data_IF_948807639785
#
_entry.id   IF_948807639785
#
_cell.length_a   1.000
_cell.length_b   1.000
_cell.length_c   1.000
_cell.angle_alpha   90.00
_cell.angle_beta   90.00
_cell.angle_gamma   90.00
#
_symmetry.space_group_name_H-M   'P 1'
#
loop_
_entity.id
_entity.type
_entity.pdbx_description
1 polymer ?
#
# COMPACT_ATOMS: atom_id res chain seq x y z
N UNK A 1 -21.24 2.07 -7.39
CA UNK A 1 -20.37 2.10 -5.69
C UNK A 1 -19.32 2.89 -5.84
N UNK A 2 -18.98 4.38 -5.62
CA UNK A 2 -17.51 5.18 -5.98
C UNK A 2 -16.68 4.32 -4.83
N UNK A 3 -15.00 5.01 -5.03
CA UNK A 3 -14.05 4.72 -4.26
C UNK A 3 -14.54 4.54 -2.96
N UNK A 4 -15.00 6.04 -2.19
CA UNK A 4 -14.90 6.38 -1.26
C UNK A 4 -16.03 5.97 -0.47
N UNK A 5 -17.52 5.69 -1.32
CA UNK A 5 -18.51 4.93 -1.07
C UNK A 5 -18.27 3.46 -0.27
N UNK A 6 -17.95 2.25 -1.04
CA UNK A 6 -17.40 1.30 -0.89
C UNK A 6 -16.28 1.33 0.35
N UNK A 7 -15.53 2.30 0.63
CA UNK A 7 -14.49 1.96 1.40
C UNK A 7 -15.46 2.62 3.11
N UNK A 8 -15.96 3.81 2.76
CA UNK A 8 -17.11 3.53 4.05
C UNK A 8 -18.20 2.61 4.36
N UNK A 9 -18.54 1.85 3.41
CA UNK A 9 -19.50 0.96 3.33
C UNK A 9 -18.62 0.17 3.89
N UNK A 10 -17.86 -0.64 3.46
CA UNK A 10 -17.12 -1.23 4.31
C UNK A 10 -16.22 -1.17 5.86
N UNK A 11 -16.04 0.13 6.18
CA UNK A 11 -15.86 0.67 7.08
C UNK A 11 -17.13 0.42 8.52
N UNK A 12 -17.97 0.65 7.98
CA UNK A 12 -19.51 0.70 8.49
C UNK A 12 -20.09 -0.68 8.78
N UNK A 13 -19.71 -1.91 7.91
CA UNK A 13 -19.70 -3.11 8.53
C UNK A 13 -19.00 -4.08 9.36
N UNK A 14 -18.16 -3.62 9.60
CA UNK A 14 -17.18 -4.21 10.33
C UNK A 14 -17.10 -3.57 12.00
N UNK A 15 -16.53 -4.17 13.29
CA UNK A 15 -16.34 -3.37 14.53
C UNK A 15 -14.46 -2.39 14.32
N UNK A 16 -14.89 -1.22 14.70
CA UNK A 16 -13.72 -0.86 14.22
C UNK A 16 -12.24 -1.42 15.05
N UNK A 17 -12.60 -1.71 16.48
CA UNK A 17 -11.48 -2.66 17.11
C UNK A 17 -11.24 -4.11 16.38
N UNK A 18 -11.80 -4.35 15.61
CA UNK A 18 -11.33 -5.71 14.76
C UNK A 18 -10.56 -5.41 13.26
N UNK A 19 -11.26 -3.96 12.75
CA UNK A 19 -10.25 -3.42 12.44
C UNK A 19 -8.94 -2.80 12.61
N UNK A 20 -8.75 -2.24 13.01
CA UNK A 20 -7.46 -2.15 13.96
C UNK A 20 -6.45 -3.43 14.16
N UNK A 21 -6.87 -4.13 14.63
CA UNK A 21 -6.03 -5.42 15.02
C UNK A 21 -5.91 -6.09 13.67
N UNK A 22 -6.40 -6.38 12.61
CA UNK A 22 -6.28 -6.56 11.05
C UNK A 22 -5.20 -5.64 10.93
N UNK A 23 -5.40 -4.68 10.47
CA UNK A 23 -4.67 -3.32 9.93
C UNK A 23 -3.35 -3.59 10.42
N UNK A 24 -3.11 -3.10 11.77
CA UNK A 24 -1.62 -3.31 12.57
C UNK A 24 -1.14 -4.55 12.41
N UNK A 25 -1.41 -6.13 12.55
CA UNK A 25 -1.08 -7.02 12.40
C UNK A 25 -0.50 -7.11 11.07
N UNK A 26 -1.16 -6.45 10.02
CA UNK A 26 -0.45 -6.48 8.59
C UNK A 26 -0.03 -5.81 8.03
N UNK A 27 0.46 -4.54 8.76
CA UNK A 27 0.88 -3.29 8.31
C UNK A 27 1.67 -2.55 9.25
N UNK A 28 1.74 -3.29 10.47
CA UNK A 28 1.88 -2.01 11.48
C UNK A 28 3.58 -1.99 11.14
N UNK A 29 4.53 -2.24 10.58
CA UNK A 29 5.88 -1.95 10.75
C UNK A 29 5.97 -0.96 9.12
N UNK A 30 4.74 -1.08 8.23
CA UNK A 30 4.99 -0.23 7.00
C UNK A 30 3.98 1.42 7.56
N UNK A 31 3.43 1.04 8.38
CA UNK A 31 2.46 2.79 8.99
C UNK A 31 3.68 3.36 10.07
N UNK A 32 4.37 2.47 10.53
CA UNK A 32 5.61 3.09 11.53
C UNK A 32 6.47 3.89 10.56
N UNK A 33 6.68 3.49 9.50
CA UNK A 33 7.77 4.24 8.34
C UNK A 33 6.84 5.39 7.89
N UNK A 34 5.92 4.62 7.85
CA UNK A 34 5.08 6.21 7.10
C UNK A 34 4.46 7.19 8.36
N UNK A 35 5.00 7.40 9.42
CA UNK A 35 4.85 8.20 10.18
C UNK A 35 3.32 7.98 11.46
N UNK A 36 3.10 6.52 11.40
CA UNK A 36 1.74 6.34 12.01
C UNK A 36 2.51 5.64 13.10
N UNK A 37 2.63 6.32 14.04
CA UNK A 37 3.20 5.19 15.42
C UNK A 37 2.36 3.98 16.31
N UNK A 38 0.88 4.31 16.04
CA UNK A 38 -0.03 3.56 16.15
C UNK A 38 -1.22 3.55 15.62
N UNK A 39 -2.14 2.16 15.68
CA UNK A 39 -3.28 2.47 14.48
C UNK A 39 -4.52 3.04 15.58
N UNK A 40 -4.11 3.90 16.25
CA UNK A 40 -5.25 4.53 16.95
C UNK A 40 -4.99 6.02 16.28
N UNK A 41 -3.98 6.06 15.95
CA UNK A 41 -3.94 7.70 14.90
C UNK A 41 -4.53 7.71 13.36
N UNK A 42 -4.99 6.33 12.75
CA UNK A 42 -5.61 6.40 11.68
C UNK A 42 -6.73 6.66 11.82
N UNK A 43 -7.74 7.20 11.02
CA UNK A 43 -9.21 8.04 10.67
C UNK A 43 -9.34 6.85 10.35
N UNK A 44 -10.91 6.76 10.48
CA UNK A 44 -12.20 5.69 10.06
C UNK A 44 -11.94 5.46 8.48
N UNK A 45 -11.80 6.56 7.66
CA UNK A 45 -11.70 6.10 5.61
C UNK A 45 -10.29 5.50 5.95
N UNK A 46 -9.32 5.73 6.62
CA UNK A 46 -7.89 5.07 6.04
C UNK A 46 -7.87 3.37 6.79
N UNK A 47 -8.66 3.50 8.31
CA UNK A 47 -8.51 1.93 8.46
C UNK A 47 -9.62 1.53 8.14
N UNK A 48 -10.56 1.88 7.52
CA UNK A 48 -11.40 1.05 6.30
C UNK A 48 -10.76 0.38 5.27
N UNK A 49 -9.62 1.86 4.53
CA UNK A 49 -9.35 1.08 3.39
C UNK A 49 -7.88 0.52 3.03
N UNK A 50 -7.43 0.48 4.55
CA UNK A 50 -6.47 -0.61 4.94
C UNK A 50 -6.88 -1.67 5.12
N UNK A 51 -8.22 -1.56 5.66
CA UNK A 51 -8.48 -3.02 5.85
C UNK A 51 -9.48 -3.76 4.34
N UNK A 52 -9.83 -2.85 3.87
CA UNK A 52 -10.11 -3.55 1.96
C UNK A 52 -8.51 -3.81 1.61
N UNK A 53 -7.74 -2.89 1.78
CA UNK A 53 -6.14 -3.06 0.72
C UNK A 53 -5.62 -4.80 1.36
N UNK A 54 -5.85 -5.20 2.54
CA UNK A 54 -5.59 -6.35 3.00
C UNK A 54 -6.43 -7.36 2.25
N UNK A 55 -7.36 -7.42 1.91
CA UNK A 55 -8.19 -8.53 0.78
C UNK A 55 -7.75 -8.34 -0.30
N UNK A 56 -7.57 -7.18 -0.84
CA UNK A 56 -7.59 -7.15 -2.21
C UNK A 56 -5.75 -6.89 -2.82
N UNK A 57 -4.75 -7.13 -1.70
CA UNK A 57 -3.21 -7.11 -2.19
C UNK A 57 -3.15 -8.47 -3.08
N UNK A 58 -3.40 -9.27 -2.96
CA UNK A 58 -2.93 -10.56 -3.43
C UNK A 58 -3.66 -10.34 -4.47
N UNK A 59 -4.89 -9.69 -4.92
CA UNK A 59 -6.15 -9.82 -6.06
C UNK A 59 -5.61 -8.98 -6.90
N UNK A 60 -5.37 -8.15 -5.99
CA UNK A 60 -4.98 -6.37 -6.94
C UNK A 60 -3.43 -6.17 -7.01
N UNK A 61 -3.15 -6.13 -5.68
CA UNK A 61 -1.97 -5.19 -5.35
C UNK A 61 -0.67 -6.04 -6.09
N UNK A 62 -0.07 -7.34 -5.85
CA UNK A 62 0.28 -8.08 -6.15
C UNK A 62 0.91 -8.19 -7.76
N UNK A 63 -0.27 -8.67 -8.17
CA UNK A 63 -0.14 -8.88 -9.67
C UNK A 63 0.76 -7.16 -10.81
N UNK A 64 0.15 -6.10 -9.76
CA UNK A 64 0.94 -4.89 -10.25
C UNK A 64 2.43 -4.51 -9.77
N UNK A 65 3.16 -5.45 -8.61
CA UNK A 65 3.87 -5.25 -8.08
C UNK A 65 4.69 -6.12 -9.34
N UNK A 66 4.22 -7.08 -9.94
CA UNK A 66 5.03 -7.97 -10.50
C UNK A 66 5.36 -7.50 -12.10
N UNK A 67 4.40 -6.74 -12.33
CA UNK A 67 3.95 -6.19 -13.80
C UNK A 67 5.19 -4.21 -14.10
N UNK A 68 4.74 -3.70 -13.07
CA UNK A 68 5.33 -2.04 -13.01
C UNK A 68 6.22 -2.16 -11.66
N UNK A 69 6.34 -3.19 -11.00
CA UNK A 69 7.14 -2.43 -9.46
C UNK A 69 8.84 -2.85 -9.98
N UNK A 70 8.47 -4.64 -10.29
CA UNK A 70 9.29 -5.48 -10.29
C UNK A 70 10.56 -5.26 -11.70
N UNK A 71 10.46 -4.49 -13.24
CA UNK A 71 11.03 -3.91 -13.97
C UNK A 71 11.74 -2.78 -13.10
N UNK A 72 11.53 -2.07 -12.60
CA UNK A 72 11.98 -0.62 -12.16
C UNK A 72 13.30 -1.09 -11.26
N UNK A 73 13.08 -1.90 -10.47
CA UNK A 73 14.35 -2.55 -9.90
C UNK A 73 15.45 -3.50 -10.90
N UNK A 74 14.61 -4.01 -11.41
CA UNK A 74 15.57 -5.02 -12.95
C UNK A 74 16.25 -3.44 -13.65
N UNK A 75 15.95 -2.89 -14.01
CA UNK A 75 15.93 -2.08 -14.84
C UNK A 75 17.41 -0.90 -14.02
N UNK A 76 17.15 -0.95 -12.54
CA UNK A 76 18.27 -0.49 -11.94
C UNK A 76 19.58 -1.33 -11.22
N UNK A 77 19.06 -2.49 -11.50
CA UNK A 77 20.20 -3.05 -10.79
C UNK A 77 20.88 -4.08 -12.25
N UNK A 78 20.51 -3.49 -13.68
CA UNK A 78 20.79 -4.57 -14.36
C UNK A 78 20.32 -6.11 -14.72
N UNK A 79 20.13 -6.70 -13.65
CA UNK A 79 19.63 -8.03 -13.19
C UNK A 79 18.35 -8.54 -13.05
N UNK A 80 18.04 -9.75 -12.81
CA UNK A 80 16.44 -10.53 -12.50
C UNK A 80 16.77 -10.59 -11.11
N UNK A 81 15.33 -9.69 -10.45
CA UNK A 81 15.64 -9.99 -9.56
C UNK A 81 14.04 -10.38 -8.86
N UNK A 82 14.41 -11.59 -7.91
CA UNK A 82 12.77 -12.26 -7.55
C UNK A 82 12.14 -11.03 -6.96
N UNK A 83 10.90 -11.67 -7.05
CA UNK A 83 9.46 -11.20 -6.75
C UNK A 83 9.67 -11.13 -4.92
N UNK A 84 10.60 -11.97 -4.13
CA UNK A 84 10.28 -11.94 -3.07
C UNK A 84 10.80 -10.98 -2.06
N UNK A 85 12.39 -10.20 -3.10
CA UNK A 85 13.03 -9.14 -2.40
C UNK A 85 12.55 -8.04 -2.34
N UNK A 86 11.22 -7.66 -2.81
CA UNK A 86 10.35 -6.97 -3.46
C UNK A 86 9.68 -6.21 -2.11
N UNK A 87 9.97 -5.86 -0.95
CA UNK A 87 9.45 -5.80 0.20
C UNK A 87 8.72 -4.46 0.32
N UNK A 88 7.41 -4.26 0.71
CA UNK A 88 6.39 -3.16 0.98
C UNK A 88 7.36 -2.30 1.95
N UNK A 89 7.73 -1.22 2.04
CA UNK A 89 8.54 -0.25 3.03
C UNK A 89 7.36 0.74 3.52
N UNK A 90 6.50 1.21 3.12
CA UNK A 90 5.82 2.53 3.37
C UNK A 90 4.25 2.47 2.66
N UNK A 91 3.55 3.30 3.07
CA UNK A 91 2.35 4.01 2.36
C UNK A 91 2.21 5.47 2.57
N UNK A 92 1.68 6.18 1.14
CA UNK A 92 1.30 7.69 1.37
C UNK A 92 -0.05 7.55 1.17
N UNK A 93 -1.19 8.23 2.35
CA UNK A 93 -2.56 7.67 2.32
C UNK A 93 -2.87 9.62 2.24
N UNK A 94 -1.79 10.40 2.27
CA UNK A 94 -2.39 11.83 2.35
C UNK A 94 -3.86 12.28 1.39
N UNK A 95 -3.26 11.73 0.20
CA UNK A 95 -4.33 12.25 -0.63
C UNK A 95 -5.54 11.06 -0.97
N UNK A 96 -5.61 10.10 -0.07
CA UNK A 96 -6.76 9.30 0.08
C UNK A 96 -8.09 9.34 -0.35
N UNK A 97 -8.56 10.30 0.18
CA UNK A 97 -9.58 10.99 -0.11
C UNK A 97 -10.09 11.68 -1.37
N UNK A 98 -8.92 11.89 -2.44
CA UNK A 98 -9.09 11.79 -3.87
C UNK A 98 -8.89 11.17 -5.15
N UNK A 99 -8.89 9.74 -4.02
CA UNK A 99 -8.48 8.51 -4.92
C UNK A 99 -6.99 8.07 -4.96
N UNK A 100 -6.11 9.34 -4.67
CA UNK A 100 -4.77 8.90 -4.93
C UNK A 100 -4.20 8.22 -3.68
N UNK A 101 -3.28 7.31 -3.79
CA UNK A 101 -2.20 6.41 -2.70
C UNK A 101 -1.27 5.87 -3.18
N UNK A 102 -0.02 6.05 -2.45
CA UNK A 102 0.79 4.84 -2.98
C UNK A 102 1.56 4.11 -1.69
N UNK A 103 2.23 2.79 -2.32
CA UNK A 103 2.96 2.15 -2.12
C UNK A 103 4.46 1.77 -2.46
N UNK A 104 5.05 2.29 -1.58
CA UNK A 104 6.61 2.10 -1.52
C UNK A 104 7.55 1.16 -1.36
N UNK A 105 7.90 0.21 -2.47
CA UNK A 105 8.92 -1.09 -2.19
C UNK A 105 10.06 -0.51 -2.10
N UNK A 106 10.80 -1.49 -1.39
CA UNK A 106 12.22 -1.36 -1.23
C UNK A 106 12.59 -2.80 -1.58
N UNK A 107 14.23 -2.98 -1.40
CA UNK A 107 15.10 -4.17 -1.29
C UNK A 107 15.86 -4.14 -0.15
N UNK A 108 16.38 -5.31 -0.25
CA UNK A 108 17.39 -5.96 0.86
C UNK A 108 18.77 -4.81 0.76
N UNK A 109 19.03 -4.14 -0.04
CA UNK A 109 20.43 -3.15 -0.38
C UNK A 109 19.49 -1.85 0.31
N UNK A 110 18.42 -1.14 0.31
CA UNK A 110 17.74 -0.49 0.72
C UNK A 110 18.53 1.27 -0.29
N UNK A 111 18.74 0.79 -1.32
CA UNK A 111 19.14 1.66 -2.50
C UNK A 111 18.36 2.43 -3.13
N UNK A 112 17.52 1.34 -3.62
CA UNK A 112 16.73 2.28 -4.76
C UNK A 112 15.18 2.04 -3.88
N UNK A 113 14.12 2.84 -3.94
CA UNK A 113 12.65 2.76 -3.32
C UNK A 113 11.54 2.91 -4.72
N UNK A 114 10.97 2.35 -5.25
CA UNK A 114 9.76 1.97 -6.44
C UNK A 114 8.76 2.72 -5.54
N UNK A 115 8.31 3.71 -6.21
CA UNK A 115 6.48 4.11 -5.82
C UNK A 115 5.94 3.52 -6.77
N UNK A 116 4.81 2.53 -5.96
CA UNK A 116 3.42 2.54 -6.76
C UNK A 116 2.50 3.50 -6.82
N UNK A 117 2.00 3.88 -7.17
CA UNK A 117 1.09 5.53 -7.81
C UNK A 117 0.02 4.75 -8.12
N UNK A 118 -1.20 5.19 -7.47
CA UNK A 118 -2.72 4.48 -7.38
C UNK A 118 -3.65 5.63 -7.54
N UNK A 119 -4.81 5.13 -8.68
CA UNK A 119 -5.86 5.59 -8.69
C UNK A 119 -7.26 4.90 -8.20
N UNK A 120 -7.62 5.17 -7.09
CA UNK A 120 -8.69 4.77 -6.77
C UNK A 120 -8.08 3.00 -6.13
N UNK A 121 -8.32 1.88 -7.35
CA UNK A 121 -8.03 0.74 -7.00
C UNK A 121 -6.87 0.54 -8.55
N UNK A 122 -6.79 1.28 -9.39
CA UNK A 122 -6.48 1.56 -10.35
C UNK A 122 -5.23 1.54 -10.65
N UNK A 123 -4.41 1.62 -11.39
CA UNK A 123 -2.40 1.63 -11.43
C UNK A 123 -2.78 3.15 -12.25
N UNK A 124 -2.04 3.73 -11.66
CA UNK A 124 -1.79 4.97 -12.47
C UNK A 124 -0.13 5.38 -12.88
N UNK A 125 0.72 5.01 -12.11
CA UNK A 125 2.23 5.21 -12.75
C UNK A 125 3.32 4.88 -11.74
N UNK A 126 4.50 4.29 -12.46
CA UNK A 126 5.81 4.28 -11.21
C UNK A 126 6.57 5.75 -10.61
N UNK A 127 6.63 5.44 -9.83
CA UNK A 127 8.16 6.31 -9.96
C UNK A 127 9.41 6.20 -8.84
N UNK A 128 10.50 6.24 -9.07
CA UNK A 128 11.50 5.98 -8.24
C UNK A 128 12.08 6.95 -7.50
N UNK A 129 12.45 7.00 -6.11
CA UNK A 129 13.56 7.73 -5.67
C UNK A 129 15.13 6.61 -5.06
N UNK A 130 16.13 7.27 -5.46
CA UNK A 130 17.23 6.61 -5.17
C UNK A 130 18.44 6.87 -5.96
#
# INVERSE_FOLDING_TARGET
MTFIEEIFTHFLSHERSEMQALVWSKWGECLKVSGFETVEHLSDFQLGFLSMLSEKYEKVIQPLVIQYVKPEFEEWYEEEVEPEVIIINAFNLHELKNGIWEIAYEDDQEDLIVHLIMKNWEFDYTSRTG
#
